data_IF_448609534449
#
_entry.id   IF_448609534449
#
_cell.length_a   1.000
_cell.length_b   1.000
_cell.length_c   1.000
_cell.angle_alpha   90.00
_cell.angle_beta   90.00
_cell.angle_gamma   90.00
#
_symmetry.space_group_name_H-M   'P 1'
#
loop_
_entity.id
_entity.type
_entity.pdbx_description
1 polymer ?
#
# COMPACT_ATOMS: atom_id res chain seq x y z
N UNK A 1 42.92 -25.25 19.96
CA UNK A 1 42.64 -24.07 20.78
C UNK A 1 43.12 -22.47 20.55
N UNK A 2 44.13 -22.34 19.50
CA UNK A 2 44.31 -21.20 18.88
C UNK A 2 42.75 -20.59 18.05
N UNK A 3 42.58 -21.69 16.84
CA UNK A 3 41.15 -21.37 16.43
C UNK A 3 40.09 -20.85 17.27
N UNK A 4 40.06 -21.58 18.00
CA UNK A 4 38.53 -21.68 19.49
C UNK A 4 38.59 -20.03 19.59
N UNK A 5 39.75 -19.79 20.08
CA UNK A 5 40.09 -18.18 20.80
C UNK A 5 39.86 -17.27 19.85
N UNK A 6 40.26 -17.94 18.08
CA UNK A 6 40.02 -16.86 17.27
C UNK A 6 38.81 -16.57 16.97
N UNK A 7 37.64 -17.82 17.06
CA UNK A 7 36.24 -17.78 16.98
C UNK A 7 35.84 -16.95 17.83
N UNK A 8 35.88 -17.07 19.31
CA UNK A 8 35.16 -16.60 20.29
C UNK A 8 35.73 -14.94 20.49
N UNK A 9 36.72 -14.55 19.85
CA UNK A 9 37.44 -13.68 19.45
C UNK A 9 36.60 -12.36 18.52
N UNK A 10 36.49 -13.29 17.34
CA UNK A 10 35.15 -12.79 16.11
C UNK A 10 34.35 -12.52 16.54
N UNK A 11 33.42 -13.08 17.34
CA UNK A 11 31.77 -13.12 17.77
C UNK A 11 31.75 -12.38 18.81
N UNK A 12 32.80 -11.93 19.34
CA UNK A 12 32.71 -11.12 20.40
C UNK A 12 32.50 -9.55 20.02
N UNK A 13 33.61 -9.60 19.07
CA UNK A 13 33.87 -8.08 18.27
C UNK A 13 32.38 -8.12 17.79
N UNK A 14 31.97 -9.27 16.99
CA UNK A 14 30.59 -9.35 16.17
C UNK A 14 29.52 -8.07 16.77
N UNK A 15 29.55 -8.68 18.45
CA UNK A 15 28.01 -8.65 18.86
C UNK A 15 28.65 -7.34 19.69
N UNK A 16 29.64 -6.61 19.84
CA UNK A 16 30.15 -5.62 20.15
C UNK A 16 30.03 -4.51 19.41
N UNK A 17 30.29 -4.81 17.81
CA UNK A 17 29.77 -3.93 16.87
C UNK A 17 28.80 -3.34 16.25
N UNK A 18 27.56 -4.75 16.76
CA UNK A 18 26.46 -4.76 15.91
C UNK A 18 25.26 -4.22 16.54
N UNK A 19 23.94 -4.00 16.66
CA UNK A 19 23.03 -3.74 17.60
C UNK A 19 22.47 -5.16 17.38
N UNK A 20 22.63 -6.03 19.01
CA UNK A 20 22.34 -7.61 19.07
C UNK A 20 20.72 -7.78 18.59
N UNK A 21 20.20 -7.01 18.61
CA UNK A 21 18.69 -7.08 17.57
C UNK A 21 18.67 -7.17 16.32
N UNK A 22 19.79 -6.56 15.61
CA UNK A 22 20.18 -7.09 14.32
C UNK A 22 20.44 -9.00 13.92
N UNK A 23 21.48 -9.32 15.04
CA UNK A 23 22.01 -10.14 15.14
C UNK A 23 20.88 -11.56 15.02
N UNK A 24 20.05 -10.84 16.03
CA UNK A 24 18.54 -12.01 16.58
C UNK A 24 17.77 -12.03 15.09
N UNK A 25 18.14 -10.71 14.30
CA UNK A 25 16.84 -10.85 13.16
C UNK A 25 17.32 -11.51 12.31
N UNK A 26 18.24 -11.42 11.60
CA UNK A 26 19.12 -11.67 10.35
C UNK A 26 20.27 -12.49 10.96
N UNK A 27 20.24 -13.91 11.18
CA UNK A 27 21.50 -14.90 11.65
C UNK A 27 22.19 -15.13 10.70
N UNK A 28 21.56 -15.11 9.18
CA UNK A 28 22.29 -15.48 7.78
C UNK A 28 23.14 -14.84 7.70
N UNK A 29 22.82 -13.53 7.90
CA UNK A 29 24.37 -12.22 7.93
C UNK A 29 25.17 -12.61 8.58
N UNK A 30 24.58 -12.98 9.82
CA UNK A 30 25.42 -12.95 10.75
C UNK A 30 26.78 -14.25 11.03
N UNK A 31 26.27 -14.98 10.56
CA UNK A 31 26.48 -16.50 10.22
C UNK A 31 27.71 -16.23 9.33
N UNK A 32 27.62 -15.23 7.92
CA UNK A 32 28.12 -15.24 7.02
C UNK A 32 30.02 -14.53 7.26
N UNK A 33 29.02 -12.74 8.00
CA UNK A 33 30.38 -12.66 8.78
C UNK A 33 31.58 -12.75 9.36
N UNK A 34 30.48 -13.57 9.70
CA UNK A 34 31.17 -14.72 11.08
C UNK A 34 32.58 -15.60 10.63
N UNK A 35 32.22 -16.62 9.83
CA UNK A 35 32.72 -17.25 8.53
C UNK A 35 34.06 -16.29 7.52
N UNK A 36 33.57 -15.40 7.28
CA UNK A 36 34.39 -14.57 6.73
C UNK A 36 35.46 -14.04 7.28
N UNK A 37 35.30 -13.44 8.77
CA UNK A 37 36.65 -12.46 9.67
C UNK A 37 37.58 -13.74 10.32
N UNK A 38 36.52 -14.89 10.92
CA UNK A 38 37.05 -16.05 11.17
C UNK A 38 38.50 -17.06 9.98
N UNK A 39 37.96 -16.85 9.04
CA UNK A 39 38.46 -17.52 7.57
C UNK A 39 39.54 -17.10 7.24
N UNK A 40 39.51 -15.31 7.35
CA UNK A 40 40.92 -14.43 7.33
C UNK A 40 41.96 -14.51 8.14
N UNK A 41 41.40 -14.46 9.60
CA UNK A 41 42.42 -14.88 10.60
C UNK A 41 43.05 -16.35 10.58
N UNK A 42 42.33 -17.11 10.10
CA UNK A 42 42.94 -18.75 9.88
C UNK A 42 43.54 -19.00 9.02
N UNK A 43 43.27 -18.26 7.54
CA UNK A 43 44.10 -18.47 6.36
C UNK A 43 45.68 -18.53 6.59
N UNK A 44 46.63 -17.61 7.61
CA UNK A 44 47.69 -18.16 7.49
C UNK A 44 48.50 -19.27 8.38
N UNK A 45 47.23 -20.21 8.48
CA UNK A 45 47.36 -21.18 9.16
C UNK A 45 47.23 -22.39 8.35
N UNK A 46 46.89 -21.97 6.84
CA UNK A 46 46.52 -23.25 6.01
C UNK A 46 45.21 -23.69 5.97
N UNK A 47 44.58 -23.31 7.43
CA UNK A 47 43.09 -23.67 7.70
C UNK A 47 41.87 -22.86 6.76
N UNK A 48 40.94 -24.03 6.03
CA UNK A 48 39.94 -23.16 5.61
C UNK A 48 38.50 -23.40 6.12
N UNK A 49 37.83 -22.82 6.52
CA UNK A 49 36.54 -22.43 7.10
C UNK A 49 35.28 -22.21 6.06
N UNK A 50 34.67 -23.77 6.60
CA UNK A 50 33.56 -24.09 5.53
C UNK A 50 32.48 -23.13 5.91
N UNK A 51 31.80 -23.68 7.06
CA UNK A 51 30.53 -22.91 7.42
C UNK A 51 30.83 -22.46 9.13
N UNK A 52 29.89 -21.68 9.69
CA UNK A 52 29.82 -21.04 11.16
C UNK A 52 28.50 -21.23 11.15
N UNK A 53 28.03 -21.57 12.17
CA UNK A 53 26.55 -21.32 12.98
C UNK A 53 26.63 -21.21 14.33
N UNK A 54 26.26 -19.95 14.52
CA UNK A 54 25.54 -19.68 16.36
C UNK A 54 24.62 -20.56 16.53
N UNK A 55 24.85 -20.87 18.07
CA UNK A 55 23.61 -21.89 18.18
C UNK A 55 22.83 -21.22 18.63
N UNK A 56 23.22 -20.84 20.06
CA UNK A 56 22.28 -20.86 21.45
C UNK A 56 22.95 -19.02 22.05
N UNK A 57 21.73 -18.37 21.76
CA UNK A 57 21.73 -17.07 22.43
C UNK A 57 20.38 -16.72 23.69
N UNK A 58 22.02 -16.83 24.98
CA UNK A 58 21.11 -16.96 26.34
C UNK A 58 21.08 -14.84 26.45
N UNK A 59 19.90 -14.11 25.91
CA UNK A 59 19.25 -13.02 26.60
C UNK A 59 19.24 -12.43 27.83
N UNK A 60 19.87 -12.19 28.59
CA UNK A 60 19.57 -11.63 29.87
C UNK A 60 18.52 -11.10 30.22
N UNK A 61 17.36 -11.71 31.28
CA UNK A 61 15.92 -10.99 31.20
C UNK A 61 15.98 -9.35 31.51
N UNK A 62 16.78 -9.03 32.22
CA UNK A 62 16.45 -7.59 32.12
C UNK A 62 16.84 -6.62 30.86
N UNK A 63 17.77 -7.42 29.90
CA UNK A 63 17.89 -6.56 28.78
C UNK A 63 16.69 -7.04 27.49
N UNK A 64 15.81 -8.37 27.93
CA UNK A 64 14.87 -8.43 27.65
C UNK A 64 13.47 -7.66 27.64
N UNK A 65 13.25 -7.17 28.28
CA UNK A 65 12.12 -5.78 28.50
C UNK A 65 12.47 -4.94 27.70
N UNK A 66 13.67 -4.32 27.88
CA UNK A 66 14.59 -2.75 27.21
C UNK A 66 14.67 -3.52 25.29
N UNK A 67 14.63 -4.14 25.17
CA UNK A 67 14.64 -5.05 23.69
C UNK A 67 13.49 -4.50 23.11
N UNK A 68 12.24 -5.40 23.98
CA UNK A 68 10.57 -5.81 23.73
C UNK A 68 10.42 -4.13 23.11
N UNK A 69 10.73 -3.31 23.98
CA UNK A 69 10.12 -1.94 24.45
C UNK A 69 10.66 -1.23 23.07
N UNK A 70 12.01 -1.12 22.84
CA UNK A 70 12.78 -1.06 21.96
C UNK A 70 12.03 -1.54 20.25
N UNK A 71 11.76 -2.11 20.24
CA UNK A 71 11.17 -2.67 18.93
C UNK A 71 10.10 -2.54 18.70
N UNK A 72 8.85 -2.40 19.52
CA UNK A 72 7.73 -1.83 19.62
C UNK A 72 7.89 -0.49 19.51
N UNK A 73 8.92 0.23 20.04
CA UNK A 73 8.48 1.78 19.86
C UNK A 73 9.08 2.28 17.62
N UNK A 74 10.16 1.03 17.62
CA UNK A 74 10.90 1.29 16.00
C UNK A 74 9.82 0.86 15.09
N UNK A 75 9.16 -0.40 15.41
CA UNK A 75 7.80 -1.22 14.58
C UNK A 75 6.56 0.53 14.33
N UNK A 76 6.46 0.85 15.47
CA UNK A 76 5.65 1.68 15.74
C UNK A 76 5.39 2.83 14.98
N UNK A 77 7.22 3.55 15.01
CA UNK A 77 7.73 4.55 13.92
C UNK A 77 7.54 4.25 12.77
N UNK A 78 7.67 3.07 12.27
CA UNK A 78 8.19 3.07 11.21
C UNK A 78 6.78 2.52 10.30
N UNK A 79 5.41 1.73 11.26
CA UNK A 79 3.90 1.96 10.64
C UNK A 79 3.53 3.38 10.68
N UNK A 80 3.92 4.51 11.34
CA UNK A 80 3.55 5.67 10.95
C UNK A 80 4.01 6.12 10.00
N UNK A 81 5.67 5.70 9.77
CA UNK A 81 6.38 6.84 8.81
C UNK A 81 5.64 5.97 7.06
N UNK A 82 5.09 4.52 6.86
CA UNK A 82 4.19 4.03 6.09
C UNK A 82 3.21 4.55 5.95
N UNK A 83 2.24 4.73 7.27
CA UNK A 83 1.01 5.21 7.23
C UNK A 83 0.92 6.72 6.11
N UNK A 84 1.93 7.65 6.83
CA UNK A 84 2.35 9.07 6.71
C UNK A 84 2.47 8.89 4.65
N UNK A 85 3.42 7.90 3.73
CA UNK A 85 3.67 7.78 2.91
C UNK A 85 2.67 7.22 1.40
N UNK A 86 1.81 6.22 2.69
CA UNK A 86 0.38 6.09 1.81
C UNK A 86 -0.46 6.84 2.02
N UNK A 87 -0.84 7.64 2.92
CA UNK A 87 -1.97 9.06 2.85
C UNK A 87 -1.47 9.89 1.73
N UNK A 88 -0.09 10.27 1.63
CA UNK A 88 0.42 11.21 0.34
C UNK A 88 -0.05 10.60 -0.51
N UNK A 89 0.23 9.28 -1.19
CA UNK A 89 -0.35 8.73 -2.25
C UNK A 89 -1.17 8.38 -2.36
N UNK A 90 -2.12 8.08 -2.20
CA UNK A 90 -3.54 8.31 -1.83
C UNK A 90 -3.81 9.05 -1.92
N UNK A 91 -3.57 10.91 -1.36
CA UNK A 91 -4.08 12.00 -1.64
C UNK A 91 -3.48 12.83 -3.16
N UNK A 92 -2.20 12.31 -3.49
CA UNK A 92 -2.58 12.58 -4.99
C UNK A 92 -2.79 11.68 -6.00
N UNK A 93 -3.55 10.73 -5.87
CA UNK A 93 -4.44 10.01 -7.14
C UNK A 93 -6.07 10.23 -7.05
N UNK A 94 -6.05 11.02 -5.63
CA UNK A 94 -7.63 11.79 -5.36
C UNK A 94 -7.59 13.26 -6.20
N UNK A 95 -6.68 13.71 -5.79
CA UNK A 95 -6.25 15.44 -7.04
C UNK A 95 -6.45 14.86 -8.35
N UNK A 96 -5.52 13.36 -8.99
CA UNK A 96 -5.91 13.26 -10.60
C UNK A 96 -7.04 12.44 -10.67
N UNK A 97 -7.79 11.95 -9.83
CA UNK A 97 -9.18 11.49 -9.92
C UNK A 97 -10.53 13.05 -9.96
N UNK A 98 -9.69 13.33 -8.90
CA UNK A 98 -10.98 15.19 -8.98
C UNK A 98 -10.97 15.78 -10.60
N UNK A 99 -9.29 15.91 -10.86
CA UNK A 99 -9.85 16.35 -12.44
C UNK A 99 -9.86 15.54 -13.65
N UNK A 100 -10.12 14.49 -13.15
CA UNK A 100 -10.86 13.48 -14.28
C UNK A 100 -12.29 13.46 -14.32
N UNK A 101 -12.63 13.45 -12.78
CA UNK A 101 -14.15 14.08 -12.85
C UNK A 101 -14.72 15.71 -12.92
N UNK A 102 -13.81 16.62 -13.14
CA UNK A 102 -14.12 17.99 -13.36
C UNK A 102 -14.02 17.45 -14.95
N UNK A 103 -13.53 17.04 -15.71
CA UNK A 103 -14.02 16.64 -17.19
C UNK A 103 -15.00 16.11 -17.64
N UNK A 104 -15.64 15.22 -16.17
CA UNK A 104 -16.58 14.20 -17.02
C UNK A 104 -17.42 14.08 -16.29
N UNK A 105 -18.76 14.53 -16.05
CA UNK A 105 -20.04 14.95 -14.64
C UNK A 105 -20.79 13.68 -14.39
N UNK A 106 -20.56 12.61 -15.73
CA UNK A 106 -21.46 11.09 -15.85
C UNK A 106 -20.71 10.40 -15.42
N UNK A 107 -19.60 10.25 -15.01
CA UNK A 107 -18.22 9.73 -14.27
C UNK A 107 -19.38 9.63 -12.88
N UNK A 108 -18.56 11.21 -12.13
CA UNK A 108 -18.61 11.12 -10.96
C UNK A 108 -20.37 10.74 -10.34
N UNK A 109 -20.82 10.87 -11.22
CA UNK A 109 -22.78 10.58 -10.96
C UNK A 109 -22.73 8.57 -10.73
N UNK A 110 -21.85 7.85 -12.14
CA UNK A 110 -21.98 6.48 -11.84
C UNK A 110 -20.91 5.97 -10.11
N UNK A 111 -19.83 6.94 -10.01
CA UNK A 111 -19.42 6.87 -9.26
C UNK A 111 -20.10 6.67 -7.81
N UNK A 112 -20.67 7.71 -7.34
CA UNK A 112 -21.79 7.97 -6.19
C UNK A 112 -22.76 7.11 -6.54
N UNK A 113 -23.47 6.29 -7.36
CA UNK A 113 -24.04 4.83 -7.37
C UNK A 113 -23.64 4.27 -7.39
N UNK A 114 -22.39 3.50 -7.92
CA UNK A 114 -21.34 3.08 -7.16
C UNK A 114 -21.17 2.09 -5.95
N UNK A 115 -20.79 3.64 -5.06
CA UNK A 115 -20.69 3.45 -3.69
C UNK A 115 -21.92 3.35 -3.08
N UNK A 116 -23.02 3.96 -3.26
CA UNK A 116 -24.24 3.69 -2.91
C UNK A 116 -24.57 2.43 -3.14
N UNK A 117 -24.24 1.38 -4.10
CA UNK A 117 -24.48 0.19 -4.45
C UNK A 117 -23.68 -0.98 -3.49
N UNK A 118 -22.73 -0.44 -3.33
CA UNK A 118 -21.38 -0.91 -2.36
C UNK A 118 -21.85 -1.46 -0.65
N UNK A 119 -22.19 -0.24 -0.71
CA UNK A 119 -22.77 0.56 0.87
C UNK A 119 -24.04 -0.24 1.05
N UNK A 120 -24.72 -0.36 0.36
CA UNK A 120 -25.95 -1.07 0.10
C UNK A 120 -26.10 -2.73 0.17
N UNK A 121 -25.42 -3.01 -0.43
CA UNK A 121 -24.95 -4.47 -0.25
C UNK A 121 -24.31 -5.16 0.74
N UNK A 122 -23.32 -4.30 1.23
CA UNK A 122 -22.62 -4.37 2.78
C UNK A 122 -23.34 -4.44 3.47
N UNK A 123 -24.19 -3.67 3.91
CA UNK A 123 -24.68 -3.50 5.26
C UNK A 123 -26.10 -2.83 5.63
N UNK A 124 -27.10 -3.34 4.85
CA UNK A 124 -28.66 -2.43 4.76
C UNK A 124 -28.66 -1.17 5.35
N UNK A 125 -27.41 -0.55 5.47
CA UNK A 125 -27.14 0.77 6.29
C UNK A 125 -28.58 2.03 5.43
N UNK A 126 -28.89 3.58 6.44
CA UNK A 126 -29.73 4.31 5.88
C UNK A 126 -27.90 5.22 5.46
N UNK A 127 -28.01 5.34 4.30
CA UNK A 127 -27.31 6.50 3.38
C UNK A 127 -28.20 8.25 3.55
N UNK A 128 -27.30 8.80 4.75
CA UNK A 128 -27.45 10.30 4.53
C UNK A 128 -26.90 10.80 2.93
N UNK A 129 -27.95 11.40 2.16
CA UNK A 129 -27.77 12.17 0.99
C UNK A 129 -27.28 13.49 1.63
N UNK A 130 -26.78 14.23 0.88
CA UNK A 130 -26.82 15.68 0.55
C UNK A 130 -28.46 16.11 -0.68
N UNK A 131 -29.14 16.90 -0.25
CA UNK A 131 -29.88 17.88 -0.75
C UNK A 131 -29.73 17.80 -2.10
N UNK A 132 -28.57 18.01 -2.56
CA UNK A 132 -27.87 18.57 -4.20
C UNK A 132 -28.09 17.38 -5.24
N UNK A 133 -27.85 15.99 -4.25
CA UNK A 133 -27.94 14.91 -5.15
C UNK A 133 -29.21 14.89 -5.31
N UNK A 134 -30.24 14.72 -4.61
CA UNK A 134 -31.85 14.16 -4.49
C UNK A 134 -32.26 15.15 -5.17
N UNK A 135 -31.63 16.79 -5.67
CA UNK A 135 -32.57 17.39 -6.10
C UNK A 135 -32.30 17.16 -7.98
N UNK A 136 -30.92 16.35 -8.17
CA UNK A 136 -30.45 16.01 -9.75
C UNK A 136 -31.86 14.86 -10.02
N UNK A 137 -32.18 14.62 -9.37
CA UNK A 137 -32.79 13.41 -9.41
C UNK A 137 -34.87 13.31 -9.45
N UNK A 138 -34.92 14.74 -8.95
CA UNK A 138 -36.54 14.94 -9.10
C UNK A 138 -36.92 15.36 -10.87
N UNK A 139 -37.53 14.85 -11.45
CA UNK A 139 -38.12 15.30 -12.88
C UNK A 139 -38.35 16.82 -12.62
N UNK A 140 -37.98 17.62 -13.75
CA UNK A 140 -39.01 19.25 -13.42
C UNK A 140 -40.28 18.81 -13.32
N UNK A 141 -41.20 19.71 -12.49
CA UNK A 141 -42.67 19.65 -12.53
C UNK A 141 -43.15 19.48 -13.51
N UNK A 142 -42.35 20.38 -15.25
CA UNK A 142 -42.74 19.98 -16.48
C UNK A 142 -42.39 18.53 -16.80
N UNK A 143 -41.97 17.94 -16.81
CA UNK A 143 -41.35 16.33 -17.18
C UNK A 143 -42.24 15.47 -16.53
N UNK A 144 -42.43 15.64 -14.55
CA UNK A 144 -43.53 15.10 -14.67
C UNK A 144 -44.92 15.04 -14.77
N UNK A 145 -45.23 16.64 -15.12
CA UNK A 145 -46.69 16.97 -15.19
C UNK A 145 -46.74 16.41 -17.28
N UNK A 146 -45.82 16.34 -18.17
CA UNK A 146 -45.51 15.79 -19.14
C UNK A 146 -45.90 14.19 -18.89
N UNK A 147 -45.25 13.39 -17.86
CA UNK A 147 -45.10 12.04 -18.32
C UNK A 147 -46.91 11.56 -17.70
N UNK A 148 -47.18 12.19 -16.33
CA UNK A 148 -48.34 12.09 -15.82
C UNK A 148 -49.64 12.41 -17.53
N UNK A 149 -49.30 13.36 -17.78
CA UNK A 149 -50.78 13.80 -19.06
C UNK A 149 -49.96 12.96 -20.50
N UNK A 150 -50.43 11.74 -20.23
CA UNK A 150 -50.05 10.66 -21.21
C UNK A 150 -50.28 11.27 -23.10
N UNK A 151 -49.75 11.99 -23.12
CA UNK A 151 -49.87 12.33 -24.78
C UNK A 151 -48.23 12.32 -25.31
N UNK A 152 -48.27 11.10 -26.67
CA UNK A 152 -47.58 10.82 -27.54
C UNK A 152 -45.85 11.28 -27.43
N UNK A 153 -44.67 10.79 -27.05
CA UNK A 153 -43.54 11.38 -27.89
C UNK A 153 -43.65 11.59 -29.15
N UNK A 154 -43.31 12.63 -30.30
CA UNK A 154 -43.03 13.17 -31.06
C UNK A 154 -42.23 12.44 -31.24
N UNK A 155 -42.51 11.59 -32.91
CA UNK A 155 -41.88 10.68 -34.01
C UNK A 155 -40.85 11.64 -34.93
N UNK A 156 -39.36 10.66 -34.09
CA UNK A 156 -38.21 11.11 -34.68
C UNK A 156 -38.30 11.32 -36.19
N UNK A 157 -38.27 11.87 -36.94
CA UNK A 157 -38.08 11.88 -38.46
C UNK A 157 -36.52 11.07 -38.73
N UNK A 158 -36.79 10.09 -39.45
CA UNK A 158 -36.09 9.51 -40.07
C UNK A 158 -35.34 9.97 -41.64
N UNK A 159 -35.28 10.99 -41.81
CA UNK A 159 -34.51 11.35 -42.91
C UNK A 159 -33.02 12.23 -43.31
N UNK A 160 -32.28 11.66 -43.37
CA UNK A 160 -31.25 12.51 -43.85
C UNK A 160 -30.11 11.21 -44.20
N UNK A 161 -30.44 10.08 -44.47
CA UNK A 161 -29.28 9.72 -45.99
C UNK A 161 -29.82 10.45 -46.80
N UNK A 162 -29.08 11.56 -47.91
CA UNK A 162 -28.38 11.72 -49.18
C UNK A 162 -27.96 13.13 -49.37
N UNK A 163 -26.72 13.06 -48.77
CA UNK A 163 -26.02 14.03 -50.41
C UNK A 163 -24.49 13.56 -50.15
N UNK A 164 -24.17 12.95 -50.40
CA UNK A 164 -22.93 12.53 -50.68
C UNK A 164 -22.54 12.44 -52.36
N UNK A 165 -22.22 13.74 -52.57
CA UNK A 165 -21.46 13.61 -54.44
C UNK A 165 -21.47 15.27 -54.65
N UNK A 166 -20.73 15.92 -55.74
CA UNK A 166 -18.97 15.68 -55.66
C UNK A 166 -18.51 16.30 -56.41
N UNK A 167 -17.36 16.41 -56.55
CA UNK A 167 -16.40 17.55 -58.01
C UNK A 167 -15.90 19.04 -57.32
N UNK A 168 -15.13 20.02 -57.96
CA UNK A 168 -13.44 19.43 -58.15
C UNK A 168 -13.16 20.77 -58.36
N UNK A 169 -11.81 20.65 -58.29
CA UNK A 169 -10.67 21.58 -58.93
C UNK A 169 -9.61 21.78 -57.75
#
# INVERSE_FOLDING_TARGET
EAIDRVAQTSLREMIGSSMLASLLSDRKDADEHLKEEIGRKTAPWGISVTSVEIRDVAIPVALQDAMSRQAQAEREKQARVILGSAEAAIAAQFVEAANTYAGHPVALQLRAMNIIYETTKERGATILLPSSMVDSLNPSPAVLALALAGKALPEVPHDAERQVAPSAS
#
